data_IF_278601378239
#
_entry.id   IF_278601378239
#
_cell.length_a   1.000
_cell.length_b   1.000
_cell.length_c   1.000
_cell.angle_alpha   90.00
_cell.angle_beta   90.00
_cell.angle_gamma   90.00
#
_symmetry.space_group_name_H-M   'P 1'
#
loop_
_entity.id
_entity.type
_entity.pdbx_description
1 polymer ?
#
# COMPACT_ATOMS: atom_id res chain seq x y z
N UNK A 1 -23.51 -22.10 2.63
CA UNK A 1 -24.08 -22.45 3.70
C UNK A 1 -23.74 -22.60 5.05
N UNK A 2 -24.80 -21.77 5.85
CA UNK A 2 -24.39 -21.55 7.00
C UNK A 2 -24.85 -22.56 8.17
N UNK A 3 -23.67 -22.22 8.66
CA UNK A 3 -23.36 -23.62 10.36
C UNK A 3 -23.60 -22.39 11.22
N UNK A 4 -24.44 -23.01 11.64
CA UNK A 4 -25.17 -22.70 12.83
C UNK A 4 -24.53 -23.63 14.58
N UNK A 5 -23.50 -22.58 15.17
CA UNK A 5 -23.19 -23.11 16.89
C UNK A 5 -23.85 -22.84 17.60
N UNK A 6 -24.68 -23.93 18.56
CA UNK A 6 -26.12 -23.90 19.45
C UNK A 6 -25.39 -24.44 20.97
N UNK A 7 -25.51 -24.22 21.53
CA UNK A 7 -25.27 -24.59 23.54
C UNK A 7 -25.84 -25.62 23.41
N UNK A 8 -25.71 -26.64 24.49
CA UNK A 8 -26.17 -27.33 24.63
C UNK A 8 -27.45 -27.43 25.44
N UNK A 9 -27.98 -26.22 25.56
CA UNK A 9 -29.62 -26.15 25.78
C UNK A 9 -30.40 -25.29 24.56
N UNK A 10 -29.50 -25.45 23.67
CA UNK A 10 -30.65 -25.55 22.07
C UNK A 10 -30.36 -23.69 21.77
N UNK A 11 -29.22 -23.02 22.55
CA UNK A 11 -29.11 -21.45 22.56
C UNK A 11 -28.25 -20.97 21.84
N UNK A 12 -28.42 -20.10 20.31
CA UNK A 12 -27.70 -19.94 19.50
C UNK A 12 -26.42 -19.34 20.07
N UNK A 13 -24.99 -19.46 19.96
CA UNK A 13 -23.71 -18.99 20.63
C UNK A 13 -23.51 -18.31 19.90
N UNK A 14 -22.91 -18.66 18.29
CA UNK A 14 -22.82 -18.10 17.28
C UNK A 14 -22.72 -18.25 15.67
N UNK A 15 -23.26 -17.43 15.19
CA UNK A 15 -24.03 -17.97 13.63
C UNK A 15 -22.70 -17.29 12.62
N UNK A 16 -22.22 -18.20 12.28
CA UNK A 16 -21.22 -18.06 11.21
C UNK A 16 -22.18 -17.76 9.93
N UNK A 17 -21.69 -16.45 9.68
CA UNK A 17 -22.17 -16.42 8.17
C UNK A 17 -21.00 -16.17 6.95
N UNK A 18 -20.94 -17.54 6.48
CA UNK A 18 -20.40 -17.60 5.52
C UNK A 18 -20.63 -16.88 4.17
N UNK A 19 -20.88 -15.50 4.68
CA UNK A 19 -21.63 -14.71 3.44
C UNK A 19 -19.93 -13.81 2.56
N UNK A 20 -19.69 -14.95 1.88
CA UNK A 20 -18.30 -13.89 0.99
C UNK A 20 -18.23 -12.75 1.54
N UNK A 21 -17.10 -12.71 2.25
CA UNK A 21 -15.96 -11.32 2.43
C UNK A 21 -15.41 -11.04 0.33
N UNK A 22 -16.12 -10.53 -0.46
CA UNK A 22 -15.96 -10.18 -1.45
C UNK A 22 -15.38 -8.66 -1.45
N UNK A 23 -13.44 -9.29 -1.51
CA UNK A 23 -13.03 -7.85 -1.57
C UNK A 23 -14.00 -6.81 -2.23
N UNK A 24 -14.52 -5.80 -1.85
CA UNK A 24 -15.39 -4.57 -2.38
C UNK A 24 -14.66 -4.25 -3.50
N UNK A 25 -15.12 -4.53 -4.69
CA UNK A 25 -14.39 -3.44 -5.78
C UNK A 25 -15.09 -2.30 -6.11
N UNK A 26 -14.69 -1.06 -5.82
CA UNK A 26 -14.99 0.47 -6.40
C UNK A 26 -14.74 0.37 -7.45
N UNK A 27 -15.14 1.09 -8.63
CA UNK A 27 -15.27 1.46 -9.75
C UNK A 27 -15.35 2.76 -10.09
N UNK A 28 -14.31 3.50 -10.53
CA UNK A 28 -14.38 4.65 -11.15
C UNK A 28 -14.08 4.98 -12.13
N UNK A 29 -13.99 5.94 -12.69
CA UNK A 29 -13.97 6.16 -14.08
C UNK A 29 -12.19 7.39 -14.17
N UNK A 30 -11.17 6.70 -15.38
CA UNK A 30 -9.75 7.47 -14.94
C UNK A 30 -10.14 8.08 -16.43
N UNK A 31 -9.59 9.20 -16.22
CA UNK A 31 -8.71 10.28 -18.20
C UNK A 31 -7.18 9.94 -17.91
N UNK A 32 -6.45 9.45 -18.94
CA UNK A 32 -5.56 9.26 -19.55
C UNK A 32 -4.99 9.76 -20.92
N UNK A 33 -4.49 10.24 -21.08
CA UNK A 33 -3.75 10.37 -22.60
C UNK A 33 -4.00 9.39 -23.40
N UNK A 34 -4.70 9.25 -25.20
CA UNK A 34 -4.59 8.72 -25.83
C UNK A 34 -3.47 7.49 -26.15
N UNK A 35 -2.25 8.10 -25.82
CA UNK A 35 -0.60 7.62 -25.79
C UNK A 35 -1.08 6.41 -25.31
N UNK A 36 -0.86 6.91 -23.68
CA UNK A 36 -1.13 6.01 -22.38
C UNK A 36 -1.92 4.93 -22.89
N UNK A 37 -3.67 5.30 -23.31
CA UNK A 37 -4.39 4.41 -23.26
C UNK A 37 -4.19 3.42 -24.43
N UNK A 38 -3.39 3.84 -25.66
CA UNK A 38 -3.20 2.96 -26.21
C UNK A 38 -1.65 1.30 -25.96
N UNK A 39 -0.68 2.41 -25.60
CA UNK A 39 0.14 1.34 -24.66
C UNK A 39 -0.69 0.21 -23.91
N UNK A 40 -1.25 0.75 -23.07
CA UNK A 40 -1.75 -0.25 -22.44
C UNK A 40 -2.74 -1.43 -22.43
N UNK A 41 -3.31 -1.16 -23.54
CA UNK A 41 -3.66 -1.81 -24.42
C UNK A 41 -2.98 -2.92 -25.28
N UNK A 42 -2.10 -2.53 -25.89
CA UNK A 42 -0.79 -3.25 -26.29
C UNK A 42 -0.38 -4.39 -25.00
N UNK A 43 0.02 -3.71 -24.30
CA UNK A 43 0.23 -4.68 -22.84
C UNK A 43 -0.71 -5.58 -22.38
N UNK A 44 -1.58 -5.39 -22.40
CA UNK A 44 -2.65 -6.12 -21.80
C UNK A 44 -2.80 -7.24 -22.77
N UNK A 45 -2.74 -6.76 -24.41
CA UNK A 45 -2.91 -8.08 -25.01
C UNK A 45 -2.00 -8.89 -25.28
N UNK A 46 -0.37 -8.41 -24.79
CA UNK A 46 0.65 -9.43 -24.62
C UNK A 46 0.54 -10.28 -23.59
N UNK A 47 0.13 -9.62 -22.29
CA UNK A 47 -0.26 -10.49 -21.10
C UNK A 47 -1.48 -11.27 -21.00
N UNK A 48 -2.06 -11.84 -21.81
CA UNK A 48 -3.11 -12.08 -22.06
C UNK A 48 -4.36 -11.75 -20.77
N UNK A 49 -4.63 -10.41 -20.81
CA UNK A 49 -4.91 -9.50 -19.79
C UNK A 49 -5.97 -8.57 -20.12
N UNK A 50 -7.59 -8.05 -19.28
CA UNK A 50 -8.23 -7.08 -19.38
C UNK A 50 -6.90 -5.87 -19.57
N UNK A 51 -7.54 -4.53 -20.26
CA UNK A 51 -7.35 -3.12 -20.28
C UNK A 51 -7.26 -2.88 -18.32
N UNK A 52 -9.06 -3.31 -18.19
CA UNK A 52 -9.17 -2.58 -17.04
C UNK A 52 -8.45 -3.48 -15.48
N UNK A 53 -8.23 -4.74 -16.01
CA UNK A 53 -7.37 -5.54 -15.06
C UNK A 53 -5.56 -4.77 -14.78
N UNK A 54 -5.09 -4.52 -15.76
CA UNK A 54 -3.95 -3.72 -15.95
C UNK A 54 -3.82 -2.27 -15.39
N UNK A 55 -5.12 -1.51 -15.44
CA UNK A 55 -5.17 -0.41 -15.00
C UNK A 55 -5.24 -0.63 -13.40
N UNK A 56 -6.34 -1.81 -13.17
CA UNK A 56 -6.70 -1.52 -11.63
C UNK A 56 -5.11 -2.13 -10.51
N UNK A 57 -4.34 -2.91 -11.51
CA UNK A 57 -2.74 -3.65 -10.69
C UNK A 57 -2.36 -2.52 -11.26
N UNK A 58 -1.77 -1.60 -12.16
CA UNK A 58 -1.19 -0.62 -11.79
C UNK A 58 -1.63 0.22 -10.73
N UNK A 59 -3.01 0.74 -10.32
CA UNK A 59 -3.24 1.38 -9.52
C UNK A 59 -2.93 0.90 -8.31
N UNK A 60 -3.40 0.09 -7.80
CA UNK A 60 -3.00 -0.96 -6.47
C UNK A 60 -2.03 -0.61 -6.41
N UNK A 61 -0.62 -1.42 -7.04
CA UNK A 61 0.77 -1.28 -7.09
C UNK A 61 1.45 0.17 -6.34
N UNK A 62 0.61 1.69 -7.53
CA UNK A 62 0.70 2.71 -7.15
C UNK A 62 0.47 3.24 -5.93
N UNK A 63 -0.98 3.12 -4.89
CA UNK A 63 -1.12 3.62 -3.57
C UNK A 63 -0.47 2.66 -2.37
N UNK A 64 -0.02 1.05 -2.75
CA UNK A 64 0.95 0.29 -1.56
C UNK A 64 2.24 1.27 -1.45
N UNK A 65 2.82 1.32 -3.03
CA UNK A 65 4.47 2.17 -2.52
C UNK A 65 4.14 3.91 -2.19
N UNK A 66 3.23 4.42 -2.39
CA UNK A 66 3.10 5.94 -1.79
C UNK A 66 2.37 5.78 0.30
N UNK A 67 1.82 4.82 -0.20
CA UNK A 67 0.90 4.78 1.83
C UNK A 67 1.82 4.72 2.64
N UNK A 68 3.23 3.36 2.66
CA UNK A 68 4.38 3.56 3.88
C UNK A 68 5.12 5.28 3.54
N UNK A 69 5.41 5.62 2.19
CA UNK A 69 6.11 6.79 2.17
C UNK A 69 4.93 8.37 3.00
N UNK A 70 4.13 8.22 2.78
CA UNK A 70 3.31 8.95 3.06
C UNK A 70 2.80 9.28 4.71
N UNK A 71 3.14 7.98 5.38
CA UNK A 71 2.97 7.63 6.96
C UNK A 71 4.34 7.98 7.40
N UNK A 72 5.11 7.52 6.88
CA UNK A 72 6.90 8.29 7.13
C UNK A 72 7.14 9.70 7.66
N UNK A 73 6.75 9.98 5.93
CA UNK A 73 6.71 11.42 6.19
C UNK A 73 5.88 12.17 7.34
N UNK A 74 4.44 11.82 7.41
CA UNK A 74 3.48 12.48 8.10
C UNK A 74 4.07 11.93 9.55
N UNK A 75 4.67 10.78 10.10
CA UNK A 75 5.24 11.02 11.19
C UNK A 75 6.46 11.42 11.93
N UNK A 76 7.46 12.32 10.52
CA UNK A 76 8.76 12.46 11.24
C UNK A 76 8.40 14.19 11.26
N UNK A 77 6.90 14.28 10.38
CA UNK A 77 6.66 16.12 11.04
C UNK A 77 6.12 15.88 12.00
N UNK A 78 5.24 15.32 12.25
CA UNK A 78 4.65 14.89 13.26
C UNK A 78 5.63 15.17 15.40
N UNK A 79 7.00 14.35 14.71
CA UNK A 79 8.25 14.17 15.36
C UNK A 79 8.64 15.44 15.80
N UNK A 80 8.98 16.20 14.41
CA UNK A 80 9.60 17.31 14.29
C UNK A 80 8.52 18.84 14.67
N UNK A 81 7.72 18.25 14.81
CA UNK A 81 6.47 19.50 15.76
C UNK A 81 6.99 19.13 17.05
N UNK A 82 6.98 18.14 17.59
CA UNK A 82 7.28 18.11 19.23
C UNK A 82 8.80 18.42 19.57
N UNK A 83 9.68 18.58 18.54
CA UNK A 83 11.08 18.99 18.53
C UNK A 83 11.58 17.52 18.80
N UNK A 84 11.37 16.66 18.49
CA UNK A 84 12.27 15.41 18.32
C UNK A 84 12.83 15.25 17.49
N UNK A 85 14.18 16.05 17.62
CA UNK A 85 14.75 16.21 16.63
C UNK A 85 16.21 15.05 17.46
N UNK A 86 17.47 14.37 16.48
CA UNK A 86 18.38 13.79 16.98
C UNK A 86 19.57 15.15 17.32
N UNK A 87 20.23 14.66 18.11
CA UNK A 87 21.24 15.16 18.94
C UNK A 87 22.58 15.96 17.77
N UNK A 88 23.01 16.71 18.15
CA UNK A 88 24.08 17.29 17.43
C UNK A 88 24.79 16.35 17.32
N UNK A 89 25.61 15.46 18.32
CA UNK A 89 26.00 14.19 18.94
C UNK A 89 25.17 12.67 17.71
N UNK A 90 24.42 12.97 18.45
CA UNK A 90 23.90 11.51 16.93
C UNK A 90 23.84 11.99 15.60
N UNK A 91 23.78 13.36 14.80
CA UNK A 91 24.42 13.55 13.86
C UNK A 91 25.50 13.12 13.48
N UNK A 92 26.77 13.17 14.34
CA UNK A 92 28.30 13.46 14.22
C UNK A 92 28.66 12.43 14.16
N UNK A 93 27.75 11.08 14.91
CA UNK A 93 28.05 9.65 14.93
C UNK A 93 27.56 9.11 13.47
N UNK A 94 26.28 9.16 12.82
CA UNK A 94 26.01 9.09 11.81
C UNK A 94 26.76 8.99 10.87
N UNK A 95 27.08 10.49 10.60
CA UNK A 95 28.29 11.21 9.44
C UNK A 95 29.11 10.52 10.08
N UNK A 96 30.24 10.62 10.93
CA UNK A 96 31.61 9.82 10.67
C UNK A 96 31.51 8.09 10.35
N UNK A 97 30.34 7.82 10.65
CA UNK A 97 30.61 6.01 10.31
C UNK A 97 29.83 6.06 8.45
N UNK A 98 29.70 7.20 7.60
CA UNK A 98 29.41 6.96 6.47
C UNK A 98 30.21 7.77 5.74
N UNK A 99 30.61 8.93 5.72
CA UNK A 99 31.52 10.02 5.31
C UNK A 99 33.18 9.11 5.05
N UNK A 100 33.45 8.42 5.69
CA UNK A 100 34.98 8.10 5.83
C UNK A 100 34.64 7.07 3.98
N UNK A 101 34.69 7.46 3.61
CA UNK A 101 35.74 6.92 2.01
C UNK A 101 35.28 8.02 0.65
N UNK A 102 36.06 8.84 0.60
CA UNK A 102 36.09 9.26 -0.79
C UNK A 102 37.35 10.39 -0.68
N UNK A 103 38.40 10.22 0.04
CA UNK A 103 39.83 11.02 -0.80
C UNK A 103 41.07 9.95 0.09
N UNK A 104 40.95 8.91 -0.72
CA UNK A 104 42.89 8.56 -0.70
C UNK A 104 43.15 8.87 -2.12
N UNK A 105 44.22 9.62 -1.85
CA UNK A 105 44.91 9.80 -3.55
C UNK A 105 45.72 8.49 -3.52
#
# INVERSE_FOLDING_TARGET
>A
MSRTLTNRFGSLIFKVNQGRLEAMTAAFTVRVSDETASKLTQIAEKLDRSRAYMAAEAIEAFVEQQEWQLAEIEAGLAEADRGEFASAEDVAKVVGKYVKSARQP
#
